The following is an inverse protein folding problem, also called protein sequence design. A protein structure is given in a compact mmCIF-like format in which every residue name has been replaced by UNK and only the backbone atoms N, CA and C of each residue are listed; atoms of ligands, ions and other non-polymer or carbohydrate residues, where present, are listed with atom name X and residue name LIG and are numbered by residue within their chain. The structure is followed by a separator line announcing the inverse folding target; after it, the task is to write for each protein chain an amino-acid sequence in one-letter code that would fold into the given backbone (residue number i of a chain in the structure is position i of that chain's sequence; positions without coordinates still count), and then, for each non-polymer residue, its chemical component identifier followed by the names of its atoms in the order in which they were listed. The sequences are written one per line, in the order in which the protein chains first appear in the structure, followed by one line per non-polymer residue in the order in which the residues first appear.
data_IF_921468901450
#
_entry.id   IF_921468901450
#
_cell.length_a   1.000
_cell.length_b   1.000
_cell.length_c   1.000
_cell.angle_alpha   90.00
_cell.angle_beta   90.00
_cell.angle_gamma   90.00
#
_symmetry.space_group_name_H-M   'P 1'
#
loop_
_entity.id
_entity.type
_entity.pdbx_description
1 polymer ?
#
# COMPACT_ATOMS: atom_id res chain seq x y z
N UNK A 1 -31.14 6.11 8.59
CA UNK A 1 -29.74 5.40 7.84
C UNK A 1 -29.79 3.95 7.23
N UNK A 2 -29.81 3.46 6.09
CA UNK A 2 -30.47 2.02 5.84
C UNK A 2 -28.92 1.00 6.19
N UNK A 3 -28.94 0.13 6.74
CA UNK A 3 -27.73 -0.84 7.16
C UNK A 3 -27.10 -1.15 5.91
N UNK A 4 -27.53 -1.12 4.55
CA UNK A 4 -27.11 -1.19 3.34
C UNK A 4 -26.57 0.03 2.65
N UNK A 5 -27.01 1.64 3.07
CA UNK A 5 -26.34 2.91 2.55
C UNK A 5 -24.95 2.69 3.78
N UNK A 6 -25.25 2.61 4.72
CA UNK A 6 -23.87 2.62 5.78
C UNK A 6 -22.54 1.90 5.50
N UNK A 7 -22.88 0.76 4.81
CA UNK A 7 -22.07 -0.29 4.62
C UNK A 7 -21.81 0.29 3.51
N UNK A 8 -22.09 0.75 2.36
CA UNK A 8 -22.23 0.81 1.04
C UNK A 8 -20.52 2.50 0.40
N UNK A 9 -20.96 3.53 1.98
CA UNK A 9 -20.63 4.86 2.33
C UNK A 9 -19.21 4.69 2.80
N UNK A 10 -18.86 3.70 3.82
CA UNK A 10 -17.80 3.20 4.70
C UNK A 10 -17.11 2.42 3.60
N UNK A 11 -17.17 1.32 2.91
CA UNK A 11 -16.73 1.15 1.91
C UNK A 11 -15.93 1.53 0.68
N UNK A 12 -16.79 2.81 0.65
CA UNK A 12 -16.49 3.62 -1.08
C UNK A 12 -15.24 4.89 -0.29
N UNK A 13 -15.36 5.10 1.20
CA UNK A 13 -14.56 5.92 1.84
C UNK A 13 -13.05 5.57 2.24
N UNK A 14 -13.12 4.21 2.42
CA UNK A 14 -12.00 3.08 3.04
C UNK A 14 -11.06 2.34 2.34
N UNK A 15 -12.02 1.96 1.26
CA UNK A 15 -11.12 1.08 0.01
C UNK A 15 -11.25 1.42 -1.51
N UNK A 16 -10.15 1.50 -2.14
CA UNK A 16 -10.48 1.35 -3.83
C UNK A 16 -10.65 -0.31 -4.45
N UNK A 17 -11.60 0.09 -4.63
CA UNK A 17 -11.57 -0.97 -5.91
C UNK A 17 -11.00 -1.09 -7.06
N UNK A 18 -10.40 -2.12 -7.45
CA UNK A 18 -9.80 -2.23 -8.55
C UNK A 18 -10.04 -3.44 -9.70
N UNK A 19 -10.72 -3.40 -10.60
CA UNK A 19 -11.08 -3.92 -11.31
C UNK A 19 -10.28 -4.96 -12.10
N UNK A 20 -9.54 -6.05 -12.21
CA UNK A 20 -8.86 -6.89 -13.00
C UNK A 20 -9.53 -7.54 -13.74
N UNK A 21 -8.80 -7.56 -14.92
CA UNK A 21 -8.97 -8.52 -16.30
C UNK A 21 -7.78 -9.20 -16.30
N UNK A 22 -8.05 -11.01 -16.28
CA UNK A 22 -6.34 -11.71 -16.77
C UNK A 22 -7.05 -12.78 -17.61
N UNK A 23 -5.80 -12.98 -18.13
CA UNK A 23 -6.81 -14.50 -19.16
C UNK A 23 -7.34 -15.63 -18.36
N UNK A 24 -8.03 -16.56 -19.71
CA UNK A 24 -8.64 -17.51 -18.68
C UNK A 24 -7.70 -18.66 -18.39
N UNK A 25 -8.15 -18.92 -17.18
CA UNK A 25 -7.32 -20.33 -16.25
C UNK A 25 -6.29 -19.21 -15.26
N UNK A 26 -6.20 -18.14 -16.02
CA UNK A 26 -5.04 -17.11 -14.90
C UNK A 26 -5.43 -16.96 -13.47
N UNK A 27 -7.42 -16.88 -13.07
CA UNK A 27 -7.47 -16.71 -11.91
C UNK A 27 -7.82 -17.69 -10.98
N UNK A 28 -6.91 -18.93 -11.46
CA UNK A 28 -7.64 -20.29 -10.46
C UNK A 28 -5.76 -20.52 -10.06
N UNK A 29 -5.37 -20.08 -10.78
CA UNK A 29 -3.46 -20.22 -10.62
C UNK A 29 -3.29 -18.90 -9.24
N UNK A 30 -4.01 -17.92 -9.98
CA UNK A 30 -3.86 -16.47 -8.37
C UNK A 30 -4.45 -17.59 -7.19
N UNK A 31 -5.26 -18.10 -7.60
CA UNK A 31 -6.09 -18.73 -6.15
C UNK A 31 -5.34 -19.77 -5.55
N UNK A 32 -4.53 -20.42 -6.28
CA UNK A 32 -4.07 -21.73 -5.75
C UNK A 32 -2.64 -21.17 -5.02
N UNK A 33 -2.10 -20.26 -5.75
CA UNK A 33 -0.86 -19.70 -5.40
C UNK A 33 -1.43 -18.94 -3.60
N UNK A 34 -2.24 -18.37 -3.77
CA UNK A 34 -2.64 -17.27 -2.29
C UNK A 34 -3.07 -18.42 -1.47
N UNK A 35 -3.88 -19.57 -1.91
CA UNK A 35 -4.34 -20.69 -0.73
C UNK A 35 -3.26 -21.42 -0.37
N UNK A 36 -2.08 -21.43 -1.11
CA UNK A 36 -0.68 -22.61 -1.08
C UNK A 36 0.12 -21.98 0.39
N UNK A 37 -0.27 -20.32 0.25
CA UNK A 37 0.22 -19.56 1.11
C UNK A 37 -0.70 -19.33 2.63
N UNK A 38 -1.66 -19.85 2.71
CA UNK A 38 -2.36 -19.38 3.59
C UNK A 38 -3.16 -18.15 3.54
N UNK A 39 -3.45 -17.77 2.75
CA UNK A 39 -3.77 -15.83 2.04
C UNK A 39 -4.45 -15.94 1.10
N UNK A 40 -5.53 -14.79 1.59
CA UNK A 40 -6.83 -14.50 0.55
C UNK A 40 -6.22 -14.07 -0.45
N UNK A 41 -6.49 -13.80 -2.29
CA UNK A 41 -6.18 -13.24 -3.00
C UNK A 41 -6.20 -12.25 -3.53
N UNK A 42 -6.64 -11.18 -2.27
CA UNK A 42 -6.69 -9.91 -2.09
C UNK A 42 -4.63 -9.53 -1.33
N UNK A 43 -5.18 -10.25 -0.25
CA UNK A 43 -3.77 -10.38 0.43
C UNK A 43 -2.38 -11.08 -0.03
N UNK A 44 -2.46 -11.90 -0.93
CA UNK A 44 -1.53 -12.26 -1.82
C UNK A 44 -1.38 -11.35 -2.47
N UNK A 45 -2.17 -10.40 -3.25
CA UNK A 45 -1.90 -9.30 -3.92
C UNK A 45 -1.05 -8.33 -3.68
N UNK A 46 -1.43 -7.70 -2.59
CA UNK A 46 -1.11 -6.45 -1.84
C UNK A 46 0.11 -7.26 -1.25
N UNK A 47 0.57 -8.52 -0.72
CA UNK A 47 1.68 -9.10 -0.76
C UNK A 47 3.15 -8.93 -1.35
N UNK A 48 2.50 -8.81 -2.86
CA UNK A 48 3.39 -9.38 -3.74
C UNK A 48 3.84 -7.71 -4.15
N UNK A 49 3.45 -6.56 -4.01
CA UNK A 49 3.10 -5.40 -4.49
C UNK A 49 4.19 -4.33 -3.58
N UNK A 50 3.89 -4.89 -2.10
CA UNK A 50 4.80 -4.67 -1.28
C UNK A 50 6.20 -5.01 -1.53
N UNK A 51 6.13 -6.94 -1.58
CA UNK A 51 7.94 -7.31 -1.97
C UNK A 51 8.63 -6.78 -3.23
N UNK A 52 7.41 -6.40 -3.99
CA UNK A 52 8.29 -5.45 -5.26
C UNK A 52 8.88 -3.65 -4.73
N UNK A 53 7.98 -3.25 -3.89
CA UNK A 53 8.40 -2.22 -3.26
C UNK A 53 9.41 -2.20 -1.97
N UNK A 54 10.32 -3.26 -1.86
CA UNK A 54 11.02 -3.88 -0.43
C UNK A 54 12.37 -3.06 -1.43
N UNK A 55 12.62 -2.88 -2.02
CA UNK A 55 14.04 -2.66 -2.94
C UNK A 55 13.77 -1.29 -2.33
N UNK A 56 13.18 -0.22 -2.92
CA UNK A 56 12.48 0.96 -2.57
C UNK A 56 13.12 1.15 -1.03
N UNK A 57 11.94 0.69 -0.83
CA UNK A 57 12.05 0.76 0.90
C UNK A 57 13.28 0.69 1.73
N UNK A 58 14.43 -0.18 1.21
CA UNK A 58 15.59 -0.86 1.31
C UNK A 58 16.24 0.77 1.08
N UNK A 59 16.37 1.15 -0.06
CA UNK A 59 17.44 2.50 -0.83
C UNK A 59 17.35 3.59 0.11
N UNK A 60 16.19 4.01 0.76
CA UNK A 60 15.17 4.56 1.19
C UNK A 60 15.84 4.78 2.70
N UNK A 61 16.33 3.74 3.45
CA UNK A 61 16.47 3.04 4.96
C UNK A 61 15.91 3.29 5.50
N UNK A 62 14.21 3.17 4.99
CA UNK A 62 13.28 3.15 5.75
C UNK A 62 12.96 2.40 7.59
N UNK A 63 13.10 2.56 8.14
CA UNK A 63 12.98 1.57 9.42
C UNK A 63 12.19 0.60 9.62
N UNK A 64 12.10 -0.43 9.69
CA UNK A 64 11.09 -1.53 10.05
C UNK A 64 10.09 -1.11 10.25
N UNK A 65 10.09 -0.27 11.51
CA UNK A 65 8.69 0.16 12.21
C UNK A 65 7.77 0.67 11.32
N UNK A 66 8.46 1.88 10.76
CA UNK A 66 7.33 2.85 10.21
C UNK A 66 7.29 2.05 8.33
N UNK A 67 7.54 1.30 7.97
CA UNK A 67 7.29 0.55 6.57
C UNK A 67 5.94 -0.34 7.10
N UNK A 68 5.49 -0.38 8.27
CA UNK A 68 4.50 -0.87 8.48
C UNK A 68 3.27 0.31 8.44
N UNK A 69 3.74 1.74 8.10
CA UNK A 69 2.28 2.56 8.25
C UNK A 69 2.45 3.15 6.76
N UNK A 70 3.44 2.48 5.83
CA UNK A 70 3.52 2.80 4.07
C UNK A 70 2.34 2.14 3.69
N UNK A 71 1.79 2.53 2.88
CA UNK A 71 0.88 1.34 1.92
C UNK A 71 1.52 1.22 0.42
N UNK A 72 2.64 2.80 0.19
CA UNK A 72 3.24 2.30 -1.04
C UNK A 72 4.02 3.43 -1.08
N UNK A 73 5.32 3.69 -1.84
CA UNK A 73 6.29 4.80 -2.65
C UNK A 73 6.23 4.30 -3.99
N UNK A 74 6.33 5.77 -4.53
CA UNK A 74 6.40 5.53 -5.89
C UNK A 74 6.99 6.60 -6.10
N UNK A 75 8.19 6.86 -7.76
CA UNK A 75 8.76 8.17 -8.08
C UNK A 75 10.36 7.70 -8.40
N UNK A 76 11.17 9.05 -8.85
CA UNK A 76 12.56 8.49 -8.77
C UNK A 76 13.03 10.19 -8.22
N UNK A 77 14.51 10.04 -8.93
CA UNK A 77 15.25 11.10 -8.32
C UNK A 77 15.02 12.40 -9.08
N UNK A 78 14.16 12.65 -10.47
CA UNK A 78 14.08 13.88 -11.34
C UNK A 78 12.91 14.38 -11.29
N UNK A 79 11.74 13.42 -10.83
CA UNK A 79 10.05 13.72 -10.58
C UNK A 79 10.26 14.20 -9.06
N UNK A 80 10.69 13.12 -8.41
CA UNK A 80 10.54 13.35 -6.69
C UNK A 80 9.70 11.94 -6.37
N UNK A 81 9.05 11.69 -5.11
CA UNK A 81 9.01 10.77 -4.48
C UNK A 81 7.28 11.04 -3.90
N UNK A 82 6.17 10.32 -4.15
CA UNK A 82 5.05 10.21 -3.58
C UNK A 82 5.09 8.69 -2.43
N UNK A 83 4.57 9.40 -1.45
CA UNK A 83 4.65 8.61 -0.23
C UNK A 83 2.66 8.19 -0.51
N UNK A 84 2.27 6.86 -0.21
CA UNK A 84 0.89 6.64 0.22
C UNK A 84 0.98 6.08 1.52
N UNK A 85 0.62 6.12 2.76
CA UNK A 85 0.27 5.74 3.93
C UNK A 85 -1.31 5.10 3.85
N UNK A 86 -1.30 3.89 5.03
CA UNK A 86 -2.32 3.46 4.94
C UNK A 86 -3.60 3.68 5.62
N UNK A 87 -3.83 4.87 5.79
CA UNK A 87 -5.06 6.01 6.00
C UNK A 87 -5.10 6.63 5.12
N UNK A 88 -4.70 6.33 3.63
CA UNK A 88 -4.92 7.23 2.63
C UNK A 88 -4.20 8.66 2.33
N UNK A 89 -3.76 9.12 3.55
CA UNK A 89 -2.58 9.99 3.13
C UNK A 89 -1.76 10.34 2.38
N UNK A 90 -1.73 10.84 1.73
CA UNK A 90 0.03 10.80 0.85
C UNK A 90 0.77 12.16 1.05
N UNK A 91 1.96 12.40 0.76
CA UNK A 91 2.74 12.99 0.95
C UNK A 91 3.95 13.37 -0.65
N UNK A 92 4.26 13.98 -0.94
CA UNK A 92 5.49 14.19 -2.25
C UNK A 92 6.56 15.17 -1.87
N UNK A 93 7.61 14.13 -2.30
CA UNK A 93 9.34 14.51 -1.53
C UNK A 93 10.28 14.58 -2.59
N UNK A 94 10.66 15.68 -2.52
CA UNK A 94 11.59 15.93 -3.36
C UNK A 94 13.09 15.22 -3.87
N UNK A 95 13.65 14.99 -2.07
CA UNK A 95 14.63 14.11 -1.71
C UNK A 95 14.36 12.77 -1.29
N UNK A 96 15.26 12.13 -1.06
CA UNK A 96 15.14 10.79 -0.43
C UNK A 96 15.56 10.86 1.16
N UNK A 97 16.35 12.09 1.66
CA UNK A 97 16.07 12.70 2.51
C UNK A 97 14.75 13.52 3.61
N UNK A 98 14.01 14.16 2.62
CA UNK A 98 12.52 14.65 2.95
C UNK A 98 11.57 13.34 2.87
N UNK A 99 12.17 12.25 2.20
CA UNK A 99 10.99 11.17 2.40
C UNK A 99 10.86 10.84 3.88
N UNK A 100 12.44 10.85 3.97
CA UNK A 100 12.25 10.29 5.51
C UNK A 100 12.14 11.09 6.60
N UNK A 101 12.27 12.66 6.69
CA UNK A 101 11.46 13.30 7.50
C UNK A 101 10.44 13.05 7.86
N UNK A 102 9.94 12.77 6.31
CA UNK A 102 7.94 12.85 5.91
C UNK A 102 7.26 11.98 7.40
N UNK A 103 8.35 10.85 6.61
CA UNK A 103 7.96 9.05 6.79
C UNK A 103 7.68 9.12 8.88
N UNK A 104 9.26 9.97 9.55
CA UNK A 104 9.42 10.18 10.72
C UNK A 104 7.82 10.92 11.59
N UNK A 105 8.17 12.41 10.83
CA UNK A 105 7.20 13.24 11.77
C UNK A 105 5.89 12.67 11.25
N UNK A 106 5.18 12.11 10.04
CA UNK A 106 4.02 11.56 10.35
C UNK A 106 3.43 10.42 11.29
N UNK A 107 4.65 9.27 11.17
CA UNK A 107 4.57 8.12 12.51
C UNK A 107 4.69 8.53 14.17
N UNK A 108 5.26 9.94 14.10
CA UNK A 108 4.79 10.77 15.32
C UNK A 108 4.08 11.16 15.96
N UNK A 109 3.23 11.87 14.94
CA UNK A 109 2.09 12.76 14.66
C UNK A 109 0.96 11.49 15.21
N UNK A 110 0.96 10.05 14.73
CA UNK A 110 -0.43 9.33 14.68
C UNK A 110 0.25 8.27 15.25
N UNK A 111 1.27 8.46 16.36
CA UNK A 111 2.03 7.67 17.60
C UNK A 111 1.42 7.40 18.78
N UNK A 112 0.75 8.60 18.98
CA UNK A 112 -0.41 8.98 20.73
C UNK A 112 -1.98 8.17 20.34
#
# INVERSE_FOLDING_TARGET
MNRTEYKNNFGREHYERINLVVPKGMKDIIKALASSKGMSVNAYMQDLVRKDQCGLFDTMQIAEKNREMISGITGNMHDGYDIIFKDGHSCHCRTKKDVRSCIIEYCNEKGD
#
